data_IF_836338501707
#
_entry.id   IF_836338501707
#
_cell.length_a   1.000
_cell.length_b   1.000
_cell.length_c   1.000
_cell.angle_alpha   90.00
_cell.angle_beta   90.00
_cell.angle_gamma   90.00
#
_symmetry.space_group_name_H-M   'P 1'
#
loop_
_entity.id
_entity.type
_entity.pdbx_description
1 polymer ?
#
# COMPACT_ATOMS: atom_id res chain seq x y z
N UNK A 1 6.46 -12.48 4.45
CA UNK A 1 4.87 -12.28 3.18
C UNK A 1 4.67 -13.74 2.89
N UNK A 2 3.34 -13.90 2.35
CA UNK A 2 2.99 -14.96 1.26
C UNK A 2 3.86 -14.68 0.03
N UNK A 3 4.74 -15.29 -0.28
CA UNK A 3 4.90 -15.07 -2.02
C UNK A 3 3.83 -14.48 -2.73
N UNK A 4 4.36 -13.78 -3.27
CA UNK A 4 3.39 -12.69 -4.60
C UNK A 4 3.00 -11.63 -4.16
N UNK A 5 2.56 -10.78 -5.00
CA UNK A 5 1.87 -9.47 -4.86
C UNK A 5 1.04 -8.91 -3.79
N UNK A 6 1.45 -7.80 -2.75
CA UNK A 6 1.39 -7.25 -1.71
C UNK A 6 0.48 -5.97 -2.34
N UNK A 7 -0.65 -5.24 -1.78
CA UNK A 7 -0.82 -4.01 -1.75
C UNK A 7 -0.02 -3.14 -0.89
N UNK A 8 0.31 -1.55 -1.27
CA UNK A 8 0.86 -1.10 -0.53
C UNK A 8 0.79 0.44 -0.39
N UNK A 9 0.34 1.00 0.41
CA UNK A 9 -0.70 2.49 0.85
C UNK A 9 0.04 2.79 2.08
N UNK A 10 0.07 4.37 1.57
CA UNK A 10 -0.16 5.32 2.98
C UNK A 10 -1.20 5.04 3.40
N UNK A 11 -1.65 5.21 5.04
CA UNK A 11 -2.68 5.32 5.43
C UNK A 11 -2.60 6.80 5.68
N UNK A 12 -4.07 7.11 5.94
CA UNK A 12 -4.80 8.71 6.27
C UNK A 12 -3.80 9.08 8.01
N UNK A 13 -3.48 8.28 8.98
CA UNK A 13 -3.32 8.06 10.40
C UNK A 13 -2.06 7.64 10.40
N UNK A 14 -1.12 7.77 11.38
CA UNK A 14 0.12 7.53 12.18
C UNK A 14 0.08 6.61 13.19
N UNK A 15 -1.31 5.61 13.36
CA UNK A 15 -1.43 4.85 14.53
C UNK A 15 -1.35 3.33 14.03
N UNK A 16 -0.55 2.92 14.38
CA UNK A 16 -0.44 0.90 14.62
C UNK A 16 -0.45 0.27 15.59
N UNK A 17 -1.22 1.27 16.43
CA UNK A 17 -1.95 0.38 17.83
C UNK A 17 -2.72 -0.76 17.56
N UNK A 18 -3.51 -0.86 16.43
CA UNK A 18 -4.50 -1.81 16.52
C UNK A 18 -3.69 -3.07 15.71
N UNK A 19 -3.39 -3.90 16.16
CA UNK A 19 -2.80 -5.49 15.73
C UNK A 19 -3.24 -5.98 14.02
N UNK A 20 -4.25 -5.65 13.66
CA UNK A 20 -4.84 -5.43 12.13
C UNK A 20 -4.81 -4.61 11.65
N UNK A 21 -4.05 -3.08 12.32
CA UNK A 21 -3.66 -2.45 11.37
C UNK A 21 -5.14 -1.06 11.24
N UNK A 22 -6.23 -1.43 11.44
CA UNK A 22 -7.46 -0.69 11.75
C UNK A 22 -7.27 0.97 12.39
N UNK A 23 -6.53 1.15 12.81
CA UNK A 23 -6.50 2.29 13.41
C UNK A 23 -6.14 3.50 12.47
N UNK A 24 -4.79 3.05 11.38
CA UNK A 24 -3.94 3.97 10.33
C UNK A 24 -5.09 4.15 9.62
N UNK A 25 -6.68 3.95 10.14
CA UNK A 25 -8.12 4.65 8.89
C UNK A 25 -7.79 4.29 7.65
N UNK A 26 -8.24 5.11 6.35
CA UNK A 26 -8.20 4.96 5.05
C UNK A 26 -7.25 5.21 4.49
N UNK A 27 -7.18 4.70 3.33
CA UNK A 27 -5.71 5.28 2.11
C UNK A 27 -5.56 7.19 2.33
N UNK A 28 -4.48 7.34 1.91
CA UNK A 28 -4.34 8.59 2.16
C UNK A 28 -4.69 9.19 1.02
N UNK A 29 -6.37 10.14 0.89
CA UNK A 29 -6.79 10.60 -0.15
C UNK A 29 -7.44 11.85 -0.61
N UNK A 30 -6.54 13.32 0.03
CA UNK A 30 -6.21 14.23 0.10
C UNK A 30 -7.37 15.07 -1.17
N UNK A 31 -7.45 14.33 -2.72
CA UNK A 31 -8.16 14.55 -3.40
C UNK A 31 -9.63 13.87 -3.72
N UNK A 32 -10.18 13.25 -2.78
CA UNK A 32 -11.23 12.40 -2.71
C UNK A 32 -11.39 11.48 -4.27
N UNK A 33 -10.50 11.26 -4.62
CA UNK A 33 -10.30 10.26 -5.94
C UNK A 33 -10.51 8.59 -5.57
N UNK A 34 -11.17 7.80 -6.31
CA UNK A 34 -11.10 6.58 -6.00
C UNK A 34 -9.97 5.87 -6.06
N UNK A 35 -10.29 4.56 -5.40
CA UNK A 35 -8.42 4.12 -5.42
C UNK A 35 -8.55 3.22 -6.76
N UNK A 36 -7.41 3.41 -7.42
CA UNK A 36 -6.61 3.00 -8.45
C UNK A 36 -5.05 2.71 -8.38
N UNK A 37 -5.00 1.90 -9.70
CA UNK A 37 -3.24 1.62 -9.85
C UNK A 37 -2.67 3.49 -9.75
N UNK A 38 -1.75 3.27 -8.92
CA UNK A 38 -0.97 4.93 -9.15
C UNK A 38 -0.19 5.56 -10.23
N UNK A 39 0.29 4.36 -11.63
CA UNK A 39 0.15 4.64 -12.66
C UNK A 39 -0.74 5.76 -13.92
N UNK A 40 -1.97 5.29 -12.95
CA UNK A 40 -3.10 5.97 -14.01
C UNK A 40 -3.75 7.35 -12.86
N UNK A 41 -4.09 8.08 -14.15
CA UNK A 41 -4.46 9.55 -13.37
C UNK A 41 -5.68 9.43 -12.22
N UNK A 42 -6.31 8.42 -12.10
CA UNK A 42 -7.45 8.45 -10.90
C UNK A 42 -6.92 7.22 -9.79
N UNK A 43 -6.39 7.98 -8.90
CA UNK A 43 -6.12 6.67 -7.63
C UNK A 43 -5.76 7.78 -6.25
N UNK A 44 -6.04 7.18 -5.43
CA UNK A 44 -5.69 8.27 -3.86
C UNK A 44 -4.14 8.06 -3.87
N UNK A 45 -3.78 9.38 -3.44
CA UNK A 45 -2.61 10.01 -2.86
C UNK A 45 -1.58 9.39 -2.29
N UNK A 46 -2.28 8.22 -1.67
CA UNK A 46 -1.44 7.03 -0.82
C UNK A 46 -1.86 5.58 -2.02
N UNK A 47 -1.93 5.49 -3.12
CA UNK A 47 -1.83 4.55 -3.49
C UNK A 47 -0.26 4.11 -4.09
N UNK A 48 0.35 3.04 -3.77
CA UNK A 48 1.67 2.53 -4.59
C UNK A 48 1.79 1.50 -5.09
N UNK A 49 3.07 1.22 -5.52
CA UNK A 49 3.26 -0.07 -6.60
C UNK A 49 3.17 -0.95 -5.66
N UNK A 50 2.79 -1.86 -5.87
CA UNK A 50 2.61 -3.25 -5.46
C UNK A 50 4.04 -3.88 -4.93
N UNK A 51 4.43 -4.39 -3.90
CA UNK A 51 5.36 -5.18 -3.39
C UNK A 51 5.27 -6.49 -3.67
N UNK A 52 6.25 -7.09 -4.14
CA UNK A 52 6.17 -8.60 -4.48
C UNK A 52 7.34 -9.12 -3.67
N UNK A 53 6.82 -9.93 -2.93
CA UNK A 53 7.87 -11.22 -1.90
C UNK A 53 7.81 -12.02 -3.03
N UNK A 54 9.04 -12.55 -2.39
CA UNK A 54 9.59 -14.09 -2.98
C UNK A 54 9.36 -14.93 -1.99
N UNK A 55 9.97 -16.10 -2.67
CA UNK A 55 10.12 -17.44 -2.38
C UNK A 55 10.28 -17.47 -0.69
N UNK A 56 11.27 -16.43 -0.31
CA UNK A 56 11.85 -16.51 1.32
C UNK A 56 11.26 -15.80 2.38
N UNK A 57 9.94 -14.84 1.67
CA UNK A 57 8.71 -13.79 1.95
C UNK A 57 9.24 -12.25 2.55
N UNK A 58 10.89 -12.47 1.50
CA UNK A 58 11.35 -11.23 1.14
C UNK A 58 10.91 -10.26 -0.10
N UNK A 59 11.14 -9.35 0.00
CA UNK A 59 11.26 -8.43 -1.22
C UNK A 59 12.08 -9.18 -2.34
N UNK A 60 10.97 -9.36 -3.56
CA UNK A 60 11.76 -9.70 -4.76
C UNK A 60 12.49 -8.64 -5.25
N UNK A 61 13.99 -8.30 -5.30
CA UNK A 61 14.47 -7.94 -6.70
C UNK A 61 14.30 -6.45 -6.38
N UNK A 62 14.55 -5.33 -5.67
CA UNK A 62 13.97 -4.02 -5.54
C UNK A 62 15.13 -3.16 -6.72
N UNK A 63 14.81 -2.83 -8.02
CA UNK A 63 15.12 -1.83 -8.84
C UNK A 63 14.78 -0.65 -8.42
N UNK A 64 15.83 0.33 -7.84
CA UNK A 64 15.37 1.70 -7.84
C UNK A 64 15.21 1.98 -9.82
#
# INVERSE_FOLDING_TARGET
>A
MKPGPHGFHIHEKGDCSAPDGTNAGGHYNRLGKPHGNPEHADHHAGDMPQRVADAKGGQAGGLY
#
